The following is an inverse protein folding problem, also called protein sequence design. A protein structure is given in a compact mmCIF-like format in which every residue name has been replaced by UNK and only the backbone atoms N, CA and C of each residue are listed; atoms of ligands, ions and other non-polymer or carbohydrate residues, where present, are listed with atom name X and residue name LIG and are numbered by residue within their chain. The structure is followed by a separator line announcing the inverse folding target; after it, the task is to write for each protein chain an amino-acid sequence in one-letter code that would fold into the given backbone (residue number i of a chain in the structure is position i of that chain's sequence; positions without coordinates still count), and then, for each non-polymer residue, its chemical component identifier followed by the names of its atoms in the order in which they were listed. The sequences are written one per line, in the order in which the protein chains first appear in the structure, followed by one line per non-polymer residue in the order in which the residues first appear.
data_IF_809116488499
#
_entry.id   IF_809116488499
#
_cell.length_a   1.000
_cell.length_b   1.000
_cell.length_c   1.000
_cell.angle_alpha   90.00
_cell.angle_beta   90.00
_cell.angle_gamma   90.00
#
_symmetry.space_group_name_H-M   'P 1'
#
loop_
_entity.id
_entity.type
_entity.pdbx_description
1 polymer ?
#
# COMPACT_ATOMS: atom_id res chain seq x y z
N UNK A 1 8.40 -4.25 -16.04
CA UNK A 1 8.13 -4.11 -14.66
C UNK A 1 8.82 -4.25 -13.72
N UNK A 2 8.40 -3.04 -12.53
CA UNK A 2 9.34 -2.78 -11.23
C UNK A 2 9.08 -3.14 -10.32
N UNK A 3 9.68 -3.92 -9.63
CA UNK A 3 9.32 -4.81 -8.73
C UNK A 3 9.83 -3.83 -7.11
N UNK A 4 8.86 -3.24 -5.90
CA UNK A 4 9.37 -2.32 -4.90
C UNK A 4 8.94 -3.56 -3.98
N UNK A 5 9.50 -3.46 -2.79
CA UNK A 5 9.34 -4.43 -1.32
C UNK A 5 9.22 -4.10 -0.38
N UNK A 6 8.88 -2.72 -0.44
CA UNK A 6 8.90 -1.54 1.13
C UNK A 6 8.40 -0.42 1.14
N UNK A 7 7.14 -0.63 2.00
CA UNK A 7 6.33 0.66 1.88
C UNK A 7 5.88 1.08 3.69
N UNK A 8 6.24 1.93 3.71
CA UNK A 8 6.24 2.46 4.88
C UNK A 8 4.68 3.20 5.28
N UNK A 9 3.81 2.53 5.73
CA UNK A 9 2.48 3.32 6.20
C UNK A 9 3.19 4.54 7.18
N UNK A 10 1.82 5.67 6.92
CA UNK A 10 1.67 6.99 7.94
C UNK A 10 1.62 6.61 9.31
N UNK A 11 2.16 6.73 10.14
CA UNK A 11 1.53 6.57 11.76
C UNK A 11 0.81 6.58 12.25
N UNK A 12 0.16 5.64 12.85
CA UNK A 12 -1.34 5.88 13.13
C UNK A 12 -1.37 6.14 15.20
N UNK A 13 -2.39 7.12 15.32
CA UNK A 13 -2.28 7.52 16.49
C UNK A 13 -3.42 7.03 17.33
N UNK A 14 -3.60 6.53 18.42
CA UNK A 14 -4.74 6.24 19.18
C UNK A 14 -4.87 7.46 20.21
N UNK A 15 -6.60 7.75 20.73
CA UNK A 15 -6.51 8.71 21.90
C UNK A 15 -6.01 7.82 22.99
N UNK A 16 -5.69 8.86 23.70
CA UNK A 16 -5.10 8.22 25.27
C UNK A 16 -6.57 8.39 26.34
N UNK A 17 -6.31 9.60 26.47
CA UNK A 17 -7.22 10.48 27.42
C UNK A 17 -7.18 12.33 27.03
N UNK A 18 -7.81 12.91 27.76
CA UNK A 18 -8.23 14.79 27.61
C UNK A 18 -7.42 14.59 29.10
N UNK A 19 -6.72 16.12 29.25
CA UNK A 19 -6.30 16.46 30.35
C UNK A 19 -6.59 17.92 30.25
N UNK A 20 -6.26 18.97 31.39
CA UNK A 20 -6.78 20.57 31.48
C UNK A 20 -6.25 21.42 29.83
N UNK A 21 -4.93 20.32 29.55
CA UNK A 21 -4.47 20.94 28.26
C UNK A 21 -4.62 20.71 27.15
N UNK A 22 -5.75 19.52 26.61
CA UNK A 22 -6.35 18.77 25.47
C UNK A 22 -6.50 17.65 25.28
N UNK A 23 -6.60 17.01 24.37
CA UNK A 23 -6.70 15.44 23.89
C UNK A 23 -5.11 15.05 23.55
N UNK A 24 -5.00 14.04 24.22
CA UNK A 24 -3.56 13.01 24.12
C UNK A 24 -3.71 12.09 23.19
N UNK A 25 -2.66 11.42 22.19
CA UNK A 25 -2.71 10.85 21.61
C UNK A 25 -1.25 10.50 21.82
N UNK A 26 -1.51 8.90 21.69
CA UNK A 26 -0.36 7.47 21.81
C UNK A 26 0.32 7.44 20.12
N UNK A 27 1.55 7.44 19.47
CA UNK A 27 1.74 7.35 18.47
C UNK A 27 1.66 5.30 18.39
N UNK A 28 0.61 4.70 17.84
CA UNK A 28 0.94 3.53 17.85
C UNK A 28 1.91 3.21 16.58
N UNK A 29 2.98 1.88 16.89
CA UNK A 29 4.28 1.91 16.01
C UNK A 29 3.30 1.59 14.44
N UNK A 30 4.28 2.15 13.64
CA UNK A 30 4.57 1.78 12.42
C UNK A 30 4.43 0.62 11.98
N UNK A 31 3.64 -0.52 11.62
CA UNK A 31 3.88 -1.33 11.15
C UNK A 31 4.33 -1.32 9.73
N UNK A 32 5.49 -2.48 9.76
CA UNK A 32 6.40 -2.62 8.70
C UNK A 32 5.91 -3.25 7.83
N UNK A 33 5.16 -3.62 6.48
CA UNK A 33 4.46 -4.27 5.84
C UNK A 33 5.36 -4.47 4.63
N UNK A 34 5.44 -6.29 4.07
CA UNK A 34 6.32 -6.21 3.20
C UNK A 34 5.20 -6.00 2.09
N UNK A 35 5.02 -5.03 0.82
CA UNK A 35 4.38 -4.91 -0.09
C UNK A 35 5.12 -4.91 -1.54
N UNK A 36 4.54 -5.49 -2.33
CA UNK A 36 5.44 -5.87 -3.84
C UNK A 36 4.35 -5.06 -4.99
N UNK A 37 4.81 -3.97 -5.22
CA UNK A 37 4.26 -3.16 -6.35
C UNK A 37 4.61 -3.27 -7.37
N UNK A 38 4.26 -3.82 -7.97
CA UNK A 38 4.07 -3.91 -9.86
C UNK A 38 3.41 -2.76 -10.54
N UNK A 39 4.29 -2.27 -11.32
CA UNK A 39 4.53 -1.32 -12.40
C UNK A 39 4.51 -1.37 -14.20
N UNK A 40 3.65 -1.00 -14.41
CA UNK A 40 3.80 -0.75 -16.10
C UNK A 40 4.07 0.83 -16.44
N UNK A 41 4.28 1.19 -17.68
CA UNK A 41 4.26 2.62 -18.45
C UNK A 41 3.05 2.34 -18.77
N UNK A 42 2.25 3.47 -19.17
CA UNK A 42 0.73 3.64 -19.98
C UNK A 42 0.87 3.37 -21.27
N UNK A 43 1.85 3.28 -21.79
CA UNK A 43 2.19 3.30 -23.30
C UNK A 43 2.13 1.33 -23.32
N UNK A 44 2.84 0.80 -22.77
CA UNK A 44 2.85 -0.73 -23.00
C UNK A 44 1.73 -2.29 -22.58
N UNK A 45 1.24 -1.89 -23.79
CA UNK A 45 -0.53 -2.61 -24.23
C UNK A 45 -0.44 -3.83 -23.42
N UNK A 46 0.91 -4.49 -23.63
CA UNK A 46 0.95 -5.98 -22.86
C UNK A 46 1.04 -6.08 -21.21
N UNK A 47 2.13 -5.02 -21.10
CA UNK A 47 2.37 -4.79 -19.56
C UNK A 47 0.76 -4.14 -18.12
N UNK A 48 0.03 -3.69 -19.77
CA UNK A 48 -1.70 -3.01 -18.81
C UNK A 48 -2.54 -4.22 -18.83
N UNK A 49 -2.29 -5.14 -19.99
CA UNK A 49 -3.28 -6.24 -20.17
C UNK A 49 -3.02 -7.41 -19.11
N UNK A 50 -1.87 -7.24 -18.72
CA UNK A 50 -1.46 -8.23 -17.37
C UNK A 50 -1.86 -7.98 -16.51
N UNK A 51 -1.51 -6.78 -16.07
CA UNK A 51 -1.76 -6.03 -14.89
C UNK A 51 -3.42 -5.86 -14.25
N UNK A 52 -4.27 -5.45 -15.28
CA UNK A 52 -5.44 -5.65 -15.32
C UNK A 52 -6.31 -7.25 -14.66
N UNK A 53 -5.72 -7.90 -15.72
CA UNK A 53 -5.89 -9.42 -15.42
C UNK A 53 -5.12 -10.03 -13.91
N UNK A 54 -4.37 -9.40 -13.45
CA UNK A 54 -3.92 -9.98 -11.76
C UNK A 54 -4.56 -8.69 -11.30
N UNK A 55 -4.85 -7.60 -11.38
CA UNK A 55 -5.50 -6.91 -10.36
C UNK A 55 -7.39 -7.52 -10.23
N UNK A 56 -7.78 -7.76 -11.22
CA UNK A 56 -9.21 -8.42 -11.04
C UNK A 56 -8.75 -10.27 -10.58
N UNK A 57 -8.25 -10.54 -10.58
CA UNK A 57 -7.42 -12.36 -9.94
C UNK A 57 -7.66 -11.98 -8.46
N UNK A 58 -6.55 -10.73 -8.05
CA UNK A 58 -6.82 -10.76 -7.12
C UNK A 58 -7.51 -9.32 -5.59
N UNK A 59 -8.42 -8.88 -6.63
CA UNK A 59 -9.45 -8.56 -5.97
C UNK A 59 -8.65 -6.91 -5.42
N UNK A 60 -7.47 -6.25 -6.23
CA UNK A 60 -6.75 -5.13 -5.76
C UNK A 60 -7.12 -4.39 -7.30
N UNK A 61 -7.16 -2.75 -6.58
CA UNK A 61 -7.19 -2.12 -7.51
C UNK A 61 -5.76 -1.31 -8.16
N UNK A 62 -6.44 -0.99 -9.59
CA UNK A 62 -5.13 -0.29 -10.42
C UNK A 62 -4.97 0.86 -9.99
N UNK A 63 -4.04 1.31 -9.47
CA UNK A 63 -3.53 2.80 -9.67
C UNK A 63 -2.94 3.15 -10.50
N UNK A 64 -3.37 4.69 -11.31
CA UNK A 64 -3.22 5.45 -12.02
C UNK A 64 -1.88 6.79 -11.92
N UNK A 65 -0.76 6.43 -12.12
CA UNK A 65 -0.14 8.43 -11.76
C UNK A 65 0.18 8.77 -13.20
N UNK A 66 -0.36 9.99 -13.52
CA UNK A 66 -0.62 10.50 -14.26
C UNK A 66 0.30 11.30 -14.60
N UNK A 67 1.51 11.86 -13.85
CA UNK A 67 2.71 12.54 -13.30
C UNK A 67 3.62 11.64 -14.02
N UNK A 68 3.91 10.45 -14.12
CA UNK A 68 5.34 9.60 -14.10
C UNK A 68 4.75 8.49 -15.40
N UNK A 69 3.29 8.76 -15.83
CA UNK A 69 2.24 8.26 -16.60
C UNK A 69 2.77 6.57 -16.98
N UNK A 70 2.23 6.28 -15.39
CA UNK A 70 2.52 4.43 -14.84
C UNK A 70 1.15 3.94 -14.47
N UNK A 71 0.77 3.33 -14.32
CA UNK A 71 -0.02 2.52 -14.04
C UNK A 71 0.48 0.92 -13.08
N UNK A 72 0.26 0.88 -11.79
CA UNK A 72 0.33 0.05 -10.67
C UNK A 72 -0.50 -0.66 -9.87
N UNK A 73 0.13 -2.03 -9.33
CA UNK A 73 -0.87 -2.84 -8.47
C UNK A 73 -0.12 -2.65 -7.32
N UNK A 74 -0.78 -2.66 -6.38
CA UNK A 74 0.13 -3.02 -4.45
C UNK A 74 -0.54 -4.07 -3.63
N UNK A 75 0.68 -5.64 -4.01
CA UNK A 75 -0.21 -6.83 -3.41
C UNK A 75 0.67 -6.92 -2.30
N UNK A 76 0.08 -7.24 -1.16
CA UNK A 76 0.73 -7.82 0.28
C UNK A 76 0.38 -8.88 0.90
N UNK A 77 1.29 -9.46 1.41
CA UNK A 77 1.07 -10.91 1.86
C UNK A 77 0.36 -10.97 2.67
N UNK A 78 -0.80 -12.05 2.96
CA UNK A 78 -1.59 -12.03 4.02
C UNK A 78 -1.04 -12.34 5.50
N UNK A 79 0.03 -13.31 5.17
CA UNK A 79 1.44 -12.99 6.48
C UNK A 79 1.72 -12.20 6.91
N UNK A 80 1.67 -10.57 6.41
CA UNK A 80 2.33 -9.37 6.86
C UNK A 80 1.33 -8.60 7.83
N UNK A 81 0.27 -9.21 7.50
CA UNK A 81 -1.66 -8.98 8.59
C UNK A 81 -1.42 -8.98 9.98
N UNK A 82 -1.41 -10.89 9.63
CA UNK A 82 -1.22 -11.47 10.56
C UNK A 82 -0.29 -11.16 11.56
N UNK A 83 -0.85 -10.01 12.83
CA UNK A 83 0.23 -10.38 13.80
C UNK A 83 0.33 -11.71 14.52
N UNK A 84 1.85 -12.02 14.92
CA UNK A 84 2.83 -12.85 14.94
C UNK A 84 1.92 -12.71 16.41
N UNK A 85 1.49 -14.01 17.21
CA UNK A 85 0.60 -14.30 17.89
C UNK A 85 1.72 -15.11 18.90
#
# INVERSE_FOLDING_TARGET
MTWETEYYYAPRYEYVSCNQHGDRFKRKASKRLSIAKLSCKTDDESGLTQLILISHTLGVPVHYNFEDHTAFIEVMSSDAVRDKK
#
